data_IF_409103409038
#
_entry.id   IF_409103409038
#
_cell.length_a   1.000
_cell.length_b   1.000
_cell.length_c   1.000
_cell.angle_alpha   90.00
_cell.angle_beta   90.00
_cell.angle_gamma   90.00
#
_symmetry.space_group_name_H-M   'P 1'
#
loop_
_entity.id
_entity.type
_entity.pdbx_description
1 polymer ?
#
# COMPACT_ATOMS: atom_id res chain seq x y z
N UNK A 1 -42.46 -16.06 -15.93
CA UNK A 1 -43.16 -14.90 -16.08
C UNK A 1 -42.20 -14.31 -16.69
N UNK A 2 -41.69 -13.89 -17.47
CA UNK A 2 -40.79 -12.91 -18.48
C UNK A 2 -40.64 -11.69 -18.48
N UNK A 3 -40.22 -10.87 -17.59
CA UNK A 3 -40.19 -9.40 -17.73
C UNK A 3 -38.61 -8.79 -18.84
N UNK A 4 -38.97 -8.90 -20.52
CA UNK A 4 -37.93 -8.44 -21.25
C UNK A 4 -37.85 -6.63 -20.70
N UNK A 5 -36.60 -6.15 -20.54
CA UNK A 5 -36.39 -5.01 -20.26
C UNK A 5 -35.63 -4.58 -21.81
N UNK A 6 -36.22 -3.92 -22.41
CA UNK A 6 -35.76 -3.20 -23.57
C UNK A 6 -34.97 -1.92 -23.71
N UNK A 7 -33.28 -2.26 -23.66
CA UNK A 7 -32.76 -0.32 -23.83
C UNK A 7 -32.69 0.23 -24.89
N UNK A 8 -32.86 1.12 -24.89
CA UNK A 8 -33.04 1.91 -25.62
C UNK A 8 -31.83 2.53 -25.87
N UNK A 9 -31.05 2.64 -27.45
CA UNK A 9 -29.93 3.28 -28.10
C UNK A 9 -30.58 4.65 -27.89
N UNK A 10 -29.41 5.79 -27.09
CA UNK A 10 -29.24 7.22 -27.46
C UNK A 10 -28.00 7.48 -27.84
N UNK A 11 -27.64 8.07 -29.01
CA UNK A 11 -26.16 8.35 -30.19
C UNK A 11 -25.29 9.24 -29.54
N UNK A 12 -23.97 9.37 -29.66
CA UNK A 12 -23.54 10.58 -29.01
C UNK A 12 -23.61 11.69 -30.20
N UNK A 13 -24.08 12.72 -29.79
CA UNK A 13 -23.55 14.03 -30.29
C UNK A 13 -22.46 14.90 -30.47
N UNK A 14 -22.00 14.47 -31.98
CA UNK A 14 -20.95 15.18 -32.67
C UNK A 14 -20.68 16.60 -32.38
N UNK A 15 -19.47 17.34 -31.42
CA UNK A 15 -19.45 18.60 -31.17
C UNK A 15 -18.44 18.65 -32.68
N UNK A 16 -19.17 19.81 -33.16
CA UNK A 16 -18.24 20.95 -34.16
C UNK A 16 -17.47 22.09 -33.70
N UNK A 17 -16.44 21.70 -34.00
CA UNK A 17 -15.54 22.63 -33.92
C UNK A 17 -15.98 24.24 -34.94
N UNK A 18 -16.38 25.28 -35.04
CA UNK A 18 -16.53 26.19 -35.71
C UNK A 18 -14.56 27.21 -35.84
N UNK A 19 -14.45 27.40 -37.16
CA UNK A 19 -13.49 27.86 -37.60
C UNK A 19 -13.12 29.92 -37.28
N UNK A 20 -12.47 30.26 -36.62
CA UNK A 20 -12.20 31.52 -36.26
C UNK A 20 -11.28 31.96 -37.52
N UNK A 21 -12.06 33.27 -38.00
CA UNK A 21 -11.56 33.97 -39.23
C UNK A 21 -10.21 34.69 -38.60
N UNK A 22 -9.00 34.29 -39.69
CA UNK A 22 -8.31 35.55 -40.05
C UNK A 22 -8.51 36.76 -40.45
N UNK A 23 -8.04 37.90 -39.52
CA UNK A 23 -7.90 38.92 -40.07
C UNK A 23 -6.40 39.39 -40.42
N UNK A 24 -6.37 39.96 -42.01
CA UNK A 24 -5.33 40.12 -42.62
C UNK A 24 -5.33 42.20 -42.32
N UNK A 25 -3.90 41.88 -41.91
CA UNK A 25 -3.62 43.55 -41.90
C UNK A 25 -2.96 43.70 -42.88
N UNK A 26 -3.65 45.05 -43.99
CA UNK A 26 -2.50 45.03 -45.00
C UNK A 26 -1.67 46.55 -44.77
N UNK A 27 -0.30 46.70 -44.86
CA UNK A 27 -0.06 47.44 -44.89
C UNK A 27 0.69 47.86 -45.81
N UNK A 28 0.43 49.31 -45.78
CA UNK A 28 0.53 50.18 -47.13
C UNK A 28 2.18 50.29 -46.97
N UNK A 29 2.81 50.44 -48.23
CA UNK A 29 4.38 50.69 -48.55
C UNK A 29 4.25 52.13 -48.57
N UNK A 30 4.84 52.94 -48.05
CA UNK A 30 5.30 54.64 -48.37
C UNK A 30 6.66 54.54 -48.31
N UNK A 31 7.21 54.58 -50.19
CA UNK A 31 8.48 55.23 -50.44
C UNK A 31 8.70 56.23 -49.96
N UNK A 32 9.95 56.71 -49.30
CA UNK A 32 10.72 57.93 -49.75
C UNK A 32 11.96 57.95 -49.84
N UNK A 33 12.50 57.86 -51.26
CA UNK A 33 13.66 58.30 -51.33
C UNK A 33 14.60 59.60 -50.70
N UNK A 34 15.52 58.57 -50.19
CA UNK A 34 16.25 60.43 -49.60
C UNK A 34 17.67 60.09 -49.25
N UNK A 35 18.74 59.70 -50.31
CA UNK A 35 20.20 60.25 -50.05
C UNK A 35 20.77 60.14 -48.30
N UNK A 36 21.69 59.37 -47.92
CA UNK A 36 23.24 59.87 -47.60
C UNK A 36 24.08 58.54 -47.58
N UNK A 37 24.71 58.75 -48.84
CA UNK A 37 25.81 57.65 -48.07
C UNK A 37 27.26 58.42 -47.57
N UNK A 38 27.55 58.04 -46.76
CA UNK A 38 28.75 57.94 -45.86
C UNK A 38 28.46 57.97 -44.40
N UNK A 39 28.48 56.81 -44.10
CA UNK A 39 28.85 56.25 -42.44
C UNK A 39 29.02 54.41 -42.80
N UNK A 40 28.89 53.79 -43.73
CA UNK A 40 29.44 52.40 -43.69
C UNK A 40 30.47 51.73 -43.29
N UNK A 41 31.75 52.40 -42.69
CA UNK A 41 32.33 51.69 -42.31
C UNK A 41 32.73 51.16 -40.27
N UNK A 42 32.25 52.13 -39.75
CA UNK A 42 32.25 51.83 -38.13
C UNK A 42 31.33 51.07 -37.64
N UNK A 43 30.18 50.48 -38.15
CA UNK A 43 28.96 49.64 -37.73
C UNK A 43 29.60 48.14 -38.18
N UNK A 44 29.98 47.99 -39.51
CA UNK A 44 30.76 46.70 -39.85
C UNK A 44 31.43 45.84 -38.44
N UNK A 45 32.10 46.75 -38.28
CA UNK A 45 33.24 45.91 -36.74
C UNK A 45 32.54 46.02 -35.40
N UNK A 46 31.35 46.45 -34.94
CA UNK A 46 30.20 46.38 -33.96
C UNK A 46 29.22 45.18 -33.89
N UNK A 47 29.16 44.77 -35.08
CA UNK A 47 28.33 44.42 -35.88
C UNK A 47 28.77 42.34 -35.50
N UNK A 48 29.95 42.46 -35.65
CA UNK A 48 30.80 40.81 -36.14
C UNK A 48 30.94 40.56 -34.73
N UNK A 49 31.13 41.81 -33.70
CA UNK A 49 31.50 41.20 -31.89
C UNK A 49 30.52 40.79 -31.40
N UNK A 50 29.23 41.97 -31.55
CA UNK A 50 27.68 40.84 -31.26
C UNK A 50 27.64 39.86 -31.40
N UNK A 51 27.96 39.49 -32.79
CA UNK A 51 27.42 38.04 -33.50
C UNK A 51 28.22 36.94 -32.21
N UNK A 52 29.34 37.23 -32.77
CA UNK A 52 30.55 36.66 -31.41
C UNK A 52 30.21 36.35 -29.90
N UNK A 53 29.88 37.50 -29.28
CA UNK A 53 28.97 37.48 -28.23
C UNK A 53 27.92 36.58 -28.16
N UNK A 54 26.93 36.54 -28.85
CA UNK A 54 25.50 35.48 -29.10
C UNK A 54 25.81 34.37 -29.29
N UNK A 55 27.10 33.92 -30.29
CA UNK A 55 27.49 32.61 -30.15
C UNK A 55 28.09 32.23 -28.99
N UNK A 56 28.67 32.42 -27.78
CA UNK A 56 29.53 32.17 -27.07
C UNK A 56 28.27 32.21 -25.93
N UNK A 57 26.92 32.95 -25.95
CA UNK A 57 26.21 33.27 -25.17
C UNK A 57 25.11 31.34 -25.45
N UNK A 58 25.04 31.27 -26.58
CA UNK A 58 24.20 29.92 -26.80
C UNK A 58 24.99 28.44 -26.49
N UNK A 59 26.35 28.81 -26.86
CA UNK A 59 27.49 28.10 -26.45
C UNK A 59 26.92 27.76 -25.41
N UNK A 60 27.31 28.68 -24.22
CA UNK A 60 27.35 28.56 -22.76
C UNK A 60 25.76 27.38 -22.11
N UNK A 61 24.97 27.92 -22.65
CA UNK A 61 23.19 27.55 -22.64
C UNK A 61 23.59 26.26 -23.29
N UNK A 62 23.99 25.91 -24.11
CA UNK A 62 24.17 24.41 -24.40
C UNK A 62 25.05 23.88 -23.47
N UNK A 63 25.84 24.42 -23.46
CA UNK A 63 27.04 23.32 -21.99
C UNK A 63 25.95 23.06 -20.88
N UNK A 64 25.24 24.28 -19.99
CA UNK A 64 24.01 24.12 -19.05
C UNK A 64 24.03 22.66 -19.39
N UNK A 65 22.80 23.35 -20.37
CA UNK A 65 21.67 21.55 -20.86
C UNK A 65 22.23 20.52 -20.85
N UNK A 66 23.49 20.27 -21.48
CA UNK A 66 23.91 19.17 -21.05
C UNK A 66 24.60 18.87 -20.39
N UNK A 67 25.43 20.08 -19.11
CA UNK A 67 25.85 19.20 -18.00
C UNK A 67 24.43 19.03 -17.02
N UNK A 68 23.81 19.70 -17.38
CA UNK A 68 22.24 19.18 -16.63
C UNK A 68 21.80 17.93 -16.67
N UNK A 69 21.90 17.65 -18.32
CA UNK A 69 21.59 16.10 -18.79
C UNK A 69 22.09 15.02 -17.93
N UNK A 70 23.54 15.30 -18.17
CA UNK A 70 24.51 14.42 -17.89
C UNK A 70 24.43 14.25 -16.17
N UNK A 71 24.07 15.23 -15.12
CA UNK A 71 24.14 14.92 -14.21
C UNK A 71 22.39 14.69 -13.69
N UNK A 72 21.28 14.61 -14.68
CA UNK A 72 20.49 13.92 -14.56
C UNK A 72 20.81 12.60 -14.78
N UNK A 73 20.76 12.12 -15.91
CA UNK A 73 21.39 10.65 -16.23
C UNK A 73 22.38 9.93 -15.57
N UNK A 74 23.28 10.99 -14.66
CA UNK A 74 23.92 10.28 -13.46
C UNK A 74 23.25 10.04 -12.49
N UNK A 75 22.29 10.57 -12.04
CA UNK A 75 21.42 10.45 -10.55
C UNK A 75 20.59 9.36 -11.19
N UNK A 76 20.03 9.40 -12.47
CA UNK A 76 19.38 8.27 -12.39
C UNK A 76 19.76 6.51 -12.41
N UNK A 77 21.01 6.89 -13.09
CA UNK A 77 22.09 5.04 -13.06
C UNK A 77 22.36 5.05 -11.73
N UNK A 78 22.71 6.29 -11.41
CA UNK A 78 23.10 6.02 -9.68
C UNK A 78 21.78 5.65 -8.99
N UNK A 79 20.37 6.02 -9.40
CA UNK A 79 19.09 5.64 -8.98
C UNK A 79 19.16 4.10 -9.23
N UNK A 80 19.11 3.98 -11.05
CA UNK A 80 18.73 2.80 -11.12
C UNK A 80 19.83 1.10 -10.57
N UNK A 81 21.12 1.62 -10.19
CA UNK A 81 21.53 0.90 -9.56
C UNK A 81 21.37 0.34 -8.02
N UNK A 82 20.97 1.25 -8.04
CA UNK A 82 20.18 1.03 -6.35
C UNK A 82 18.96 0.41 -6.35
N UNK A 83 18.64 -0.04 -7.68
CA UNK A 83 17.32 -0.75 -7.75
C UNK A 83 16.90 -2.18 -7.27
N UNK A 84 18.21 -2.66 -7.60
CA UNK A 84 18.43 -3.65 -7.22
C UNK A 84 18.89 -3.91 -5.68
N UNK A 85 18.31 -3.41 -5.00
CA UNK A 85 18.68 -3.79 -3.27
C UNK A 85 17.84 -5.20 -3.21
N UNK A 86 18.54 -5.63 -3.02
CA UNK A 86 17.60 -6.99 -1.88
C UNK A 86 16.78 -6.66 -0.76
N UNK A 87 15.81 -6.29 -0.38
CA UNK A 87 15.36 -5.37 0.75
C UNK A 87 15.42 -7.22 1.91
N UNK A 88 15.38 -8.08 1.94
CA UNK A 88 15.62 -9.45 2.34
C UNK A 88 17.41 -9.39 3.03
N UNK A 89 18.53 -9.43 1.86
CA UNK A 89 19.66 -8.89 2.44
C UNK A 89 20.46 -8.10 3.53
N UNK A 90 19.34 -7.00 3.31
CA UNK A 90 19.49 -5.99 3.91
C UNK A 90 19.42 -5.60 5.79
N UNK A 91 17.75 -7.02 5.63
CA UNK A 91 17.21 -6.94 6.77
C UNK A 91 18.60 -8.07 7.77
N UNK A 92 18.76 -9.59 6.99
CA UNK A 92 19.48 -9.99 7.21
C UNK A 92 20.21 -9.29 7.20
N UNK A 93 20.95 -8.68 6.80
CA UNK A 93 22.70 -8.34 6.98
C UNK A 93 22.37 -7.28 8.26
N UNK A 94 21.19 -6.94 8.82
CA UNK A 94 21.36 -5.88 10.24
C UNK A 94 21.49 -4.84 9.89
N UNK A 95 21.43 -4.23 8.51
CA UNK A 95 21.98 -2.64 8.29
C UNK A 95 20.73 -1.94 8.70
N UNK A 96 21.37 -1.08 9.37
CA UNK A 96 20.69 0.44 9.81
C UNK A 96 19.81 0.89 8.84
N UNK A 97 18.32 1.13 9.25
CA UNK A 97 17.63 1.53 8.03
C UNK A 97 17.91 3.13 8.05
N UNK A 98 18.96 3.69 7.88
CA UNK A 98 18.62 5.18 7.10
C UNK A 98 17.84 5.87 6.44
N UNK A 99 18.35 6.89 6.56
CA UNK A 99 17.09 8.14 5.52
C UNK A 99 17.38 7.68 4.30
N UNK A 100 18.44 7.43 3.51
CA UNK A 100 18.58 6.43 2.07
C UNK A 100 17.90 5.61 2.01
N UNK A 101 18.16 4.60 3.20
CA UNK A 101 17.02 3.15 3.02
C UNK A 101 15.72 3.64 2.93
N UNK A 102 15.17 4.37 3.91
CA UNK A 102 14.03 4.67 4.26
C UNK A 102 13.06 5.02 2.82
N UNK A 103 14.18 6.21 2.45
CA UNK A 103 13.78 7.24 1.21
C UNK A 103 13.44 6.26 -0.20
N UNK A 104 14.23 5.08 -0.29
CA UNK A 104 13.85 3.96 -1.40
C UNK A 104 12.53 3.33 -1.28
N UNK A 105 12.65 2.79 -0.23
CA UNK A 105 11.44 1.93 0.45
C UNK A 105 9.67 3.00 0.69
N UNK A 106 9.82 4.23 0.53
CA UNK A 106 9.16 5.22 0.17
C UNK A 106 8.84 5.43 -1.19
N UNK A 107 9.60 5.49 -2.15
CA UNK A 107 9.26 5.21 -3.48
C UNK A 107 9.42 4.24 -4.36
N UNK A 108 9.32 2.95 -3.75
CA UNK A 108 8.60 1.58 -3.98
C UNK A 108 7.39 1.33 -3.22
N UNK A 109 6.87 2.04 -2.39
CA UNK A 109 5.70 2.09 -1.87
C UNK A 109 5.13 2.77 -2.85
N UNK A 110 5.49 4.02 -3.44
CA UNK A 110 4.62 4.83 -3.91
C UNK A 110 4.63 4.34 -5.42
N UNK A 111 5.42 3.93 -6.31
CA UNK A 111 5.59 3.04 -7.16
C UNK A 111 5.05 1.32 -7.31
N UNK A 112 4.23 0.93 -6.05
CA UNK A 112 4.23 -0.30 -6.06
C UNK A 112 3.07 -0.36 -7.16
N UNK A 113 3.13 -1.48 -8.38
CA UNK A 113 1.59 -1.38 -8.88
C UNK A 113 0.62 -2.93 -8.17
N UNK A 114 1.47 -3.46 -7.80
CA UNK A 114 0.70 -5.21 -7.45
C UNK A 114 1.39 -5.80 -6.00
N UNK A 115 1.38 -6.40 -5.61
CA UNK A 115 2.07 -7.65 -4.61
C UNK A 115 3.44 -7.37 -5.17
N UNK A 116 4.23 -7.83 -4.33
CA UNK A 116 5.96 -8.02 -4.70
C UNK A 116 5.74 -9.78 -4.52
N UNK A 117 7.00 -10.69 -5.19
CA UNK A 117 6.89 -11.79 -5.23
C UNK A 117 6.95 -12.43 -3.36
N UNK A 118 6.51 -13.45 -3.34
CA UNK A 118 5.79 -13.84 -1.71
C UNK A 118 6.93 -13.14 -0.93
N UNK A 119 7.93 -13.63 -0.87
CA UNK A 119 9.43 -13.67 0.00
C UNK A 119 9.51 -11.84 0.19
N UNK A 120 9.68 -11.48 -0.79
CA UNK A 120 9.97 -9.62 -0.69
C UNK A 120 8.50 -8.85 -0.26
N UNK A 121 7.74 -9.60 -0.58
CA UNK A 121 6.25 -9.01 0.25
C UNK A 121 6.35 -8.74 1.70
N UNK A 122 6.67 -9.83 2.03
CA UNK A 122 7.05 -10.07 3.67
C UNK A 122 8.28 -8.96 3.80
N UNK A 123 9.23 -8.93 3.14
CA UNK A 123 10.84 -7.75 3.77
C UNK A 123 10.23 -6.61 3.02
N UNK A 124 9.24 -6.53 2.11
CA UNK A 124 8.65 -5.19 1.89
C UNK A 124 8.01 -4.36 3.42
N UNK A 125 6.94 -5.11 3.78
CA UNK A 125 6.20 -4.71 5.18
C UNK A 125 6.98 -4.49 5.93
N UNK A 126 7.84 -5.62 6.58
CA UNK A 126 9.15 -5.66 7.63
C UNK A 126 9.71 -4.01 7.54
N UNK A 127 10.47 -3.78 5.86
CA UNK A 127 11.19 -2.52 6.06
C UNK A 127 10.11 -1.13 5.94
N UNK A 128 8.50 -1.28 5.78
CA UNK A 128 7.93 -0.23 6.32
C UNK A 128 7.83 -0.23 7.58
N UNK A 129 7.92 -0.95 8.82
CA UNK A 129 8.05 -0.96 10.17
C UNK A 129 9.05 -0.27 10.52
N UNK A 130 10.56 -0.68 9.72
CA UNK A 130 11.86 -0.26 10.36
C UNK A 130 11.87 1.17 9.93
N UNK A 131 11.41 1.74 9.00
CA UNK A 131 11.77 2.83 8.65
C UNK A 131 10.37 3.44 9.00
N UNK A 132 9.84 3.43 10.29
CA UNK A 132 8.70 3.57 10.84
C UNK A 132 7.66 4.56 9.99
N UNK A 133 7.19 4.33 8.76
CA UNK A 133 5.98 4.59 7.62
C UNK A 133 4.49 3.67 7.59
N UNK A 134 3.90 4.94 8.59
CA UNK A 134 2.18 4.79 8.64
C UNK A 134 1.93 3.54 7.22
N UNK A 135 1.01 2.51 7.95
CA UNK A 135 0.69 1.71 7.07
C UNK A 135 -0.58 0.96 7.78
N UNK A 136 -1.39 0.58 6.75
CA UNK A 136 -2.26 -0.63 7.72
C UNK A 136 -2.39 -1.74 6.81
N UNK A 137 -2.85 -3.28 7.68
CA UNK A 137 -2.41 -4.35 6.63
C UNK A 137 -3.70 -5.37 7.43
N UNK A 138 -4.94 -5.38 6.80
CA UNK A 138 -5.99 -6.06 7.03
C UNK A 138 -5.90 -7.68 6.51
N UNK A 139 -6.33 -9.06 7.01
CA UNK A 139 -6.72 -9.95 5.79
C UNK A 139 -8.08 -10.88 5.69
N UNK A 140 -8.35 -11.03 4.85
CA UNK A 140 -9.38 -11.91 4.80
C UNK A 140 -9.14 -12.79 3.98
N UNK A 141 -9.68 -14.05 4.78
CA UNK A 141 -9.62 -15.53 4.22
C UNK A 141 -11.07 -16.35 4.46
N UNK A 142 -11.13 -17.42 4.24
CA UNK A 142 -11.85 -18.47 4.01
C UNK A 142 -13.38 -17.93 5.37
N UNK A 143 -12.82 -17.79 6.42
CA UNK A 143 -13.60 -17.40 7.57
C UNK A 143 -14.21 -16.03 7.21
N UNK A 144 -13.59 -15.27 7.08
CA UNK A 144 -14.06 -13.71 6.50
C UNK A 144 -15.22 -13.88 5.43
N UNK A 145 -14.46 -14.39 4.85
CA UNK A 145 -15.24 -14.90 3.12
C UNK A 145 -17.44 -15.04 3.89
N UNK A 146 -16.48 -16.50 4.50
CA UNK A 146 -18.32 -16.66 5.02
C UNK A 146 -19.02 -16.15 5.83
N UNK A 147 -18.60 -15.03 6.73
CA UNK A 147 -19.05 -14.11 7.31
C UNK A 147 -19.71 -12.93 6.60
N UNK A 148 -18.85 -12.68 5.60
CA UNK A 148 -19.34 -11.54 4.29
C UNK A 148 -20.63 -12.00 3.44
N UNK A 149 -20.32 -13.57 3.02
CA UNK A 149 -21.40 -14.08 2.40
C UNK A 149 -22.45 -14.81 2.78
N UNK A 150 -22.59 -14.32 4.01
CA UNK A 150 -24.26 -14.66 4.99
C UNK A 150 -24.44 -16.51 5.36
N UNK A 151 -23.06 -16.97 5.53
CA UNK A 151 -22.92 -18.47 5.19
C UNK A 151 -22.19 -18.73 6.83
N UNK A 152 -22.73 -19.37 7.39
CA UNK A 152 -22.94 -20.17 8.79
C UNK A 152 -21.20 -20.73 8.69
N UNK A 153 -20.35 -20.13 9.91
CA UNK A 153 -18.56 -20.90 9.56
C UNK A 153 -18.61 -21.21 11.11
N UNK A 154 -17.29 -21.94 11.60
CA UNK A 154 -17.34 -22.62 12.55
C UNK A 154 -15.67 -22.74 12.38
N UNK A 155 -15.22 -22.38 13.54
CA UNK A 155 -13.85 -22.21 13.79
C UNK A 155 -13.13 -22.50 15.61
N UNK A 156 -13.32 -24.02 15.63
CA UNK A 156 -13.17 -24.15 16.90
C UNK A 156 -11.57 -24.09 17.05
N UNK A 157 -11.13 -24.02 16.61
CA UNK A 157 -9.67 -24.14 16.28
C UNK A 157 -8.94 -22.75 17.34
N UNK A 158 -9.77 -21.80 16.54
CA UNK A 158 -9.25 -20.45 16.58
C UNK A 158 -11.00 -19.65 17.77
N UNK A 159 -11.83 -20.41 18.29
CA UNK A 159 -12.57 -20.38 19.48
C UNK A 159 -13.20 -19.12 19.37
N UNK A 160 -13.90 -18.99 17.85
CA UNK A 160 -15.26 -18.05 17.53
C UNK A 160 -16.19 -19.18 16.45
N UNK A 161 -17.51 -18.93 16.29
CA UNK A 161 -18.57 -19.00 15.01
C UNK A 161 -18.98 -18.05 14.78
N UNK A 162 -19.90 -18.39 13.44
CA UNK A 162 -20.79 -17.03 13.18
C UNK A 162 -21.61 -17.80 12.54
N UNK A 163 -23.42 -17.49 12.92
CA UNK A 163 -24.30 -18.04 12.41
C UNK A 163 -25.27 -17.30 11.82
N UNK A 164 -24.72 -16.33 11.24
CA UNK A 164 -25.76 -15.29 10.03
C UNK A 164 -26.88 -14.46 11.00
N UNK A 165 -26.58 -14.38 12.17
CA UNK A 165 -27.99 -13.29 13.04
C UNK A 165 -26.97 -12.52 13.03
N UNK A 166 -26.11 -12.24 13.70
CA UNK A 166 -25.05 -10.90 13.60
C UNK A 166 -24.45 -9.83 12.79
N UNK A 167 -26.02 -9.04 11.77
CA UNK A 167 -25.46 -8.61 11.07
C UNK A 167 -24.94 -7.64 10.75
N UNK A 168 -24.92 -6.56 12.13
CA UNK A 168 -24.18 -5.73 12.31
C UNK A 168 -22.40 -5.72 12.19
N UNK A 169 -22.41 -6.84 12.70
CA UNK A 169 -21.22 -7.67 12.89
C UNK A 169 -20.56 -7.57 11.14
N UNK A 170 -20.79 -8.67 10.22
CA UNK A 170 -21.13 -8.57 9.07
C UNK A 170 -20.79 -7.33 8.36
N UNK A 171 -21.70 -6.49 8.08
CA UNK A 171 -21.76 -5.35 8.00
C UNK A 171 -20.28 -4.53 8.06
N UNK A 172 -20.37 -4.41 9.13
CA UNK A 172 -18.76 -3.48 9.73
C UNK A 172 -17.30 -4.60 8.82
N UNK A 173 -17.38 -5.69 8.47
CA UNK A 173 -16.00 -6.44 8.23
C UNK A 173 -16.58 -6.20 6.54
N UNK A 174 -17.69 -6.21 5.61
CA UNK A 174 -17.95 -5.58 4.49
C UNK A 174 -17.30 -4.36 4.56
N UNK A 175 -17.36 -3.61 5.71
CA UNK A 175 -16.83 -1.56 5.37
C UNK A 175 -15.92 -2.38 5.37
N UNK A 176 -14.74 -2.54 6.23
CA UNK A 176 -13.36 -2.85 6.49
C UNK A 176 -12.78 -2.88 5.27
N UNK A 177 -13.37 -3.71 4.23
CA UNK A 177 -12.60 -3.91 2.81
C UNK A 177 -12.62 -2.70 1.87
N UNK A 178 -13.43 -1.69 2.51
CA UNK A 178 -12.94 -0.06 1.95
C UNK A 178 -11.61 0.44 2.24
N UNK A 179 -11.23 0.08 3.19
CA UNK A 179 -9.72 0.79 3.55
C UNK A 179 -8.83 0.77 2.48
N UNK A 180 -8.57 -0.10 1.40
CA UNK A 180 -7.51 0.29 0.29
C UNK A 180 -7.98 1.24 -0.43
N UNK A 181 -9.61 2.26 -0.44
CA UNK A 181 -9.15 3.65 -1.15
C UNK A 181 -8.06 4.30 -0.64
N UNK A 182 -7.56 4.18 0.82
CA UNK A 182 -6.66 5.34 0.85
C UNK A 182 -5.34 4.61 0.61
N UNK A 183 -4.30 5.52 0.99
CA UNK A 183 -3.20 5.38 0.89
C UNK A 183 -2.64 4.60 1.82
N UNK A 184 -1.80 3.63 1.11
CA UNK A 184 -1.26 2.79 2.80
C UNK A 184 -1.80 1.74 3.21
N UNK A 185 -2.70 1.73 2.99
CA UNK A 185 -3.51 0.46 3.44
C UNK A 185 -3.93 -0.64 2.69
N UNK A 186 -3.59 -1.99 3.07
CA UNK A 186 -3.79 -2.85 2.48
C UNK A 186 -4.52 -4.11 2.79
N UNK A 187 -5.26 -4.31 1.79
CA UNK A 187 -5.85 -5.67 1.79
C UNK A 187 -5.32 -6.79 1.94
N UNK A 188 -5.24 -8.04 2.35
CA UNK A 188 -4.58 -9.10 2.08
C UNK A 188 -5.67 -10.49 1.47
N UNK A 189 -5.68 -10.58 0.75
CA UNK A 189 -6.34 -11.93 0.00
C UNK A 189 -5.97 -13.24 -0.10
N UNK A 190 -6.07 -14.07 -0.12
CA UNK A 190 -5.68 -15.70 -0.16
C UNK A 190 -5.38 -16.12 -1.94
N UNK A 191 -4.08 -17.12 -1.15
CA UNK A 191 -3.19 -17.23 -2.79
C UNK A 191 -4.33 -17.77 -3.82
N UNK A 192 -3.30 -18.30 -5.29
CA UNK A 192 -4.30 -18.79 -6.12
C UNK A 192 -4.70 -20.16 -6.29
N UNK A 193 -4.71 -20.86 -4.98
CA UNK A 193 -4.82 -21.93 -4.43
C UNK A 193 -6.33 -21.79 -3.87
N UNK A 194 -6.89 -20.84 -3.91
CA UNK A 194 -8.24 -20.13 -2.89
C UNK A 194 -8.75 -18.99 -3.94
N UNK A 195 -8.52 -19.12 -5.01
CA UNK A 195 -9.03 -18.20 -6.80
C UNK A 195 -10.85 -17.75 -6.13
N UNK A 196 -11.75 -18.82 -5.70
CA UNK A 196 -13.11 -18.69 -5.24
C UNK A 196 -13.19 -17.85 -4.02
N UNK A 197 -12.77 -17.97 -3.17
CA UNK A 197 -12.42 -17.12 -2.09
C UNK A 197 -12.20 -16.11 -1.85
N UNK A 198 -10.84 -15.53 -3.29
CA UNK A 198 -10.47 -14.52 -3.26
C UNK A 198 -11.24 -13.77 -4.23
N UNK A 199 -11.94 -13.98 -4.94
CA UNK A 199 -13.09 -13.43 -6.40
C UNK A 199 -14.35 -13.23 -5.41
N UNK A 200 -14.20 -13.98 -4.07
CA UNK A 200 -15.43 -13.76 -3.36
C UNK A 200 -15.18 -12.44 -2.83
N UNK A 201 -14.43 -12.70 -2.01
CA UNK A 201 -13.63 -11.53 -0.93
C UNK A 201 -13.81 -9.60 -1.69
N UNK A 202 -13.00 -9.94 -3.28
CA UNK A 202 -13.07 -9.14 -3.98
C UNK A 202 -14.42 -8.56 -4.88
N UNK A 203 -15.85 -9.54 -4.89
CA UNK A 203 -16.82 -8.80 -5.09
C UNK A 203 -17.59 -7.85 -3.94
N UNK A 204 -17.20 -8.26 -2.61
CA UNK A 204 -17.66 -7.04 -1.60
C UNK A 204 -17.05 -6.04 -1.28
N UNK A 205 -15.74 -6.27 -2.09
CA UNK A 205 -14.22 -4.90 -1.91
C UNK A 205 -14.73 -3.91 -2.98
N UNK A 206 -14.62 -2.71 -2.36
CA UNK A 206 -14.49 -1.15 -3.40
C UNK A 206 -13.25 -1.66 -3.97
N UNK A 207 -12.12 -1.88 -3.88
CA UNK A 207 -10.64 -2.51 -3.74
C UNK A 207 -10.63 -2.14 -5.18
N UNK A 208 -9.97 -1.42 -6.38
CA UNK A 208 -9.85 -1.27 -7.34
C UNK A 208 -8.24 -1.07 -8.06
N UNK A 209 -6.93 -1.16 -6.50
CA UNK A 209 -6.03 -0.94 -7.24
C UNK A 209 -5.55 -2.55 -6.14
N UNK A 210 -4.99 -2.81 -7.15
CA UNK A 210 -3.88 -3.90 -7.17
C UNK A 210 -2.62 -3.43 -6.62
N UNK A 211 -2.11 -2.52 -6.17
CA UNK A 211 -0.80 -2.10 -5.15
C UNK A 211 -0.88 -2.20 -4.13
N UNK A 212 -2.26 -1.92 -3.23
CA UNK A 212 -2.70 -2.07 -2.02
C UNK A 212 -3.23 -3.68 -1.44
N UNK A 213 -3.06 -4.43 -2.43
CA UNK A 213 -3.36 -5.71 -2.16
C UNK A 213 -2.02 -6.41 -2.03
N UNK A 214 -2.61 -7.97 -0.96
CA UNK A 214 -1.27 -8.37 -0.44
C UNK A 214 -1.60 -10.04 -0.37
N UNK A 215 -1.18 -11.10 0.47
CA UNK A 215 -1.44 -12.32 0.57
C UNK A 215 -1.51 -12.25 1.99
N UNK A 216 -2.79 -12.93 2.42
CA UNK A 216 -2.88 -13.64 3.73
C UNK A 216 -2.32 -14.09 4.22
N UNK A 217 -0.99 -15.22 3.85
CA UNK A 217 -0.69 -15.84 4.24
C UNK A 217 0.73 -15.26 4.39
N UNK A 218 1.17 -13.89 4.41
CA UNK A 218 2.69 -13.59 4.21
C UNK A 218 3.21 -13.41 5.09
N UNK A 219 2.87 -13.64 6.41
CA UNK A 219 3.67 -13.91 7.52
C UNK A 219 3.99 -15.70 8.14
N UNK A 220 3.30 -16.23 7.08
CA UNK A 220 2.97 -18.12 7.24
C UNK A 220 3.82 -18.24 6.30
N UNK A 221 3.77 -20.26 6.43
CA UNK A 221 4.53 -21.23 5.09
C UNK A 221 5.95 -20.28 5.44
N UNK A 222 6.45 -20.32 4.02
CA UNK A 222 7.56 -20.37 3.49
C UNK A 222 8.32 -19.00 4.15
N UNK A 223 7.41 -17.76 4.99
CA UNK A 223 7.77 -16.60 5.04
C UNK A 223 7.90 -17.09 7.01
N UNK A 224 7.78 -18.10 7.14
CA UNK A 224 7.37 -17.79 8.83
C UNK A 224 8.65 -18.41 9.56
N UNK A 225 9.56 -18.94 9.23
CA UNK A 225 10.55 -18.64 10.23
C UNK A 225 11.42 -17.66 10.23
N UNK A 226 11.34 -17.15 8.97
CA UNK A 226 11.74 -15.56 8.69
C UNK A 226 11.09 -14.29 9.48
N UNK A 227 10.07 -14.05 9.58
CA UNK A 227 9.05 -13.75 10.44
C UNK A 227 9.61 -13.89 11.52
N UNK A 228 9.37 -14.96 12.27
CA UNK A 228 9.71 -15.31 13.78
C UNK A 228 10.84 -14.71 14.36
N UNK A 229 11.85 -14.98 13.36
CA UNK A 229 13.34 -14.40 13.75
C UNK A 229 13.56 -12.74 13.80
N UNK A 230 12.82 -12.12 13.12
CA UNK A 230 12.73 -10.84 12.76
C UNK A 230 11.61 -10.29 13.98
N UNK A 231 10.76 -10.82 14.30
CA UNK A 231 9.68 -10.05 14.99
C UNK A 231 10.15 -10.51 16.49
N UNK A 232 11.14 -11.51 17.00
CA UNK A 232 11.16 -11.46 18.25
C UNK A 232 12.67 -10.48 18.67
N UNK A 233 13.53 -10.60 17.52
CA UNK A 233 14.82 -9.22 17.77
C UNK A 233 13.55 -7.66 17.67
N UNK A 234 13.00 -7.28 17.16
CA UNK A 234 11.96 -6.36 16.79
C UNK A 234 11.53 -5.95 18.05
N UNK A 235 11.12 -7.18 18.97
CA UNK A 235 9.87 -6.70 20.20
C UNK A 235 11.06 -6.20 21.72
N UNK A 236 12.37 -7.13 21.09
CA UNK A 236 13.36 -6.28 21.93
C UNK A 236 14.36 -5.29 21.41
N UNK A 237 14.08 -4.53 20.44
CA UNK A 237 14.63 -3.31 19.93
C UNK A 237 14.21 -2.54 20.99
N UNK A 238 15.80 -1.46 20.92
CA UNK A 238 15.38 -0.42 22.02
C UNK A 238 14.43 0.44 20.77
N UNK A 239 15.11 0.58 19.34
CA UNK A 239 14.77 1.57 18.42
C UNK A 239 13.28 1.32 17.82
N UNK A 240 12.35 0.26 18.18
CA UNK A 240 10.84 0.09 18.19
C UNK A 240 9.76 1.25 18.02
N UNK A 241 9.30 1.40 17.59
CA UNK A 241 7.59 1.83 18.41
C UNK A 241 7.31 1.21 19.21
N UNK A 242 6.37 2.04 19.71
CA UNK A 242 5.68 1.51 21.15
C UNK A 242 4.15 0.49 20.75
N UNK A 243 4.76 -0.64 21.16
CA UNK A 243 3.86 -1.90 20.35
C UNK A 243 2.46 -2.12 21.28
N UNK A 244 1.11 -1.50 20.80
CA UNK A 244 -0.06 -2.18 21.46
C UNK A 244 -0.53 -3.24 21.17
N UNK A 245 -0.53 -4.14 21.88
CA UNK A 245 -0.57 -5.59 21.53
C UNK A 245 -2.72 -5.92 21.60
N UNK A 246 -3.18 -6.62 20.94
CA UNK A 246 -4.68 -6.77 20.92
C UNK A 246 -4.75 -8.41 20.64
N UNK A 247 -4.89 -9.10 21.21
CA UNK A 247 -4.70 -10.57 21.68
C UNK A 247 -5.55 -11.16 22.64
N UNK A 248 -5.96 -12.23 22.29
CA UNK A 248 -6.69 -13.30 23.27
C UNK A 248 -5.89 -13.43 24.92
N UNK A 249 -6.65 -12.90 25.62
CA UNK A 249 -6.69 -13.26 26.74
C UNK A 249 -6.02 -14.56 27.45
N UNK A 250 -6.03 -15.42 26.84
CA UNK A 250 -5.05 -16.60 27.25
C UNK A 250 -3.33 -15.96 26.78
N UNK A 251 -2.69 -15.31 27.49
CA UNK A 251 -1.61 -15.10 27.27
C UNK A 251 -0.45 -15.79 28.01
N UNK A 252 0.37 -16.91 27.52
CA UNK A 252 1.09 -17.73 28.72
C UNK A 252 3.05 -17.00 28.72
N UNK A 253 3.35 -15.96 27.57
CA UNK A 253 4.67 -15.77 27.84
C UNK A 253 4.50 -14.22 28.32
N UNK A 254 5.60 -13.98 28.72
CA UNK A 254 5.82 -12.16 29.25
C UNK A 254 5.50 -11.70 28.18
N UNK A 255 4.68 -10.72 28.06
CA UNK A 255 4.37 -9.28 26.98
C UNK A 255 4.97 -7.97 27.36
N UNK A 256 6.26 -7.78 28.24
CA UNK A 256 6.64 -6.91 28.94
C UNK A 256 7.12 -5.56 27.50
N UNK A 257 7.50 -6.35 26.77
CA UNK A 257 7.66 -5.67 25.39
C UNK A 257 6.37 -4.62 25.00
N UNK A 258 5.14 -5.27 25.30
CA UNK A 258 4.22 -4.35 24.80
C UNK A 258 3.57 -3.14 25.51
N UNK A 259 4.19 -2.01 24.86
CA UNK A 259 3.69 -0.70 26.05
C UNK A 259 2.23 -0.87 26.90
N UNK A 260 1.18 -1.34 25.93
CA UNK A 260 0.09 -1.62 26.30
C UNK A 260 -0.36 -3.14 26.04
N UNK A 261 -1.28 -3.95 26.47
CA UNK A 261 -1.92 -5.04 25.83
C UNK A 261 -3.19 -4.79 26.44
N UNK A 262 -4.48 -4.72 25.26
CA UNK A 262 -5.78 -4.91 25.24
C UNK A 262 -5.97 -6.72 25.03
N UNK A 263 -6.79 -7.34 26.26
CA UNK A 263 -7.34 -8.58 25.98
C UNK A 263 -8.48 -8.94 25.64
N UNK A 264 -8.70 -9.94 24.57
CA UNK A 264 -9.68 -10.23 23.40
C UNK A 264 -9.85 -11.77 23.85
N UNK A 265 -11.52 -11.71 24.55
CA UNK A 265 -12.13 -12.50 24.84
C UNK A 265 -12.29 -14.19 24.01
N UNK A 266 -12.11 -14.95 24.13
CA UNK A 266 -12.49 -16.16 23.45
C UNK A 266 -13.90 -15.26 22.95
N UNK A 267 -14.55 -16.24 21.63
CA UNK A 267 -15.76 -16.21 21.05
C UNK A 267 -15.72 -14.61 20.93
N UNK A 268 -14.65 -13.69 20.31
CA UNK A 268 -15.04 -12.35 20.16
C UNK A 268 -15.93 -11.77 19.20
N UNK A 269 -16.37 -13.26 17.42
CA UNK A 269 -17.01 -12.79 16.71
C UNK A 269 -18.79 -12.76 17.42
N UNK A 270 -19.10 -13.67 18.32
CA UNK A 270 -20.61 -13.85 19.03
C UNK A 270 -20.49 -12.99 19.84
N UNK A 271 -19.63 -12.22 20.61
CA UNK A 271 -19.60 -10.99 21.84
C UNK A 271 -19.61 -10.08 21.86
N UNK A 272 -19.61 -9.74 19.78
CA UNK A 272 -18.97 -8.48 19.36
C UNK A 272 -20.31 -7.52 20.01
N UNK A 273 -21.05 -7.68 20.23
CA UNK A 273 -21.94 -6.65 20.33
C UNK A 273 -22.21 -6.23 21.43
N UNK A 274 -21.59 -7.01 22.47
CA UNK A 274 -21.61 -6.63 23.79
C UNK A 274 -20.27 -5.82 24.34
N UNK A 275 -19.43 -6.16 23.60
CA UNK A 275 -18.21 -5.54 24.00
C UNK A 275 -16.83 -4.51 23.24
N UNK A 276 -17.68 -4.94 22.07
CA UNK A 276 -16.91 -3.52 20.69
C UNK A 276 -17.44 -2.13 21.14
N UNK A 277 -18.06 -1.50 21.49
CA UNK A 277 -17.93 -0.05 22.16
C UNK A 277 -17.02 0.31 23.19
N UNK A 278 -16.84 -0.55 23.45
CA UNK A 278 -15.88 -0.43 24.77
C UNK A 278 -15.05 -0.34 24.09
N UNK A 279 -14.55 -1.82 23.58
CA UNK A 279 -13.24 -2.04 23.21
C UNK A 279 -12.67 -0.88 22.25
N UNK A 280 -13.56 -0.56 21.51
CA UNK A 280 -12.91 0.41 20.17
C UNK A 280 -12.94 1.64 20.97
N UNK A 281 -13.67 2.55 21.96
CA UNK A 281 -13.13 3.56 22.61
C UNK A 281 -11.92 3.52 23.17
N UNK A 282 -11.76 2.47 23.75
CA UNK A 282 -10.60 2.53 24.57
C UNK A 282 -9.20 2.47 23.63
N UNK A 283 -9.27 1.53 22.71
CA UNK A 283 -8.57 1.60 21.73
C UNK A 283 -8.33 2.76 20.70
N UNK A 284 -9.44 3.42 20.40
CA UNK A 284 -9.21 4.84 19.90
C UNK A 284 -8.18 5.79 20.39
N UNK A 285 -8.90 5.80 21.96
CA UNK A 285 -8.24 7.13 22.99
C UNK A 285 -6.05 6.72 22.80
N UNK A 286 -6.19 5.38 22.33
CA UNK A 286 -4.61 5.24 22.61
C UNK A 286 -4.08 5.83 20.95
N UNK A 287 -4.66 5.18 19.85
CA UNK A 287 -4.66 5.49 18.71
C UNK A 287 -4.75 7.19 18.48
N UNK A 288 -5.01 8.11 18.86
CA UNK A 288 -4.76 9.79 18.61
C UNK A 288 -3.54 9.82 19.49
N UNK A 289 -2.76 9.05 19.95
CA UNK A 289 -1.00 9.23 20.06
C UNK A 289 -0.04 8.81 19.02
N UNK A 290 0.59 9.24 18.15
CA UNK A 290 1.57 9.40 16.89
C UNK A 290 2.30 8.17 17.77
N UNK A 291 3.10 7.75 16.43
CA UNK A 291 4.52 6.44 16.53
C UNK A 291 3.45 5.38 17.22
N UNK A 292 2.49 4.96 16.82
CA UNK A 292 2.14 3.43 17.77
C UNK A 292 2.84 2.52 16.48
N UNK A 293 2.68 1.32 17.05
CA UNK A 293 2.48 -0.11 16.37
C UNK A 293 1.36 -0.90 17.00
N UNK A 294 0.33 -1.00 16.22
CA UNK A 294 -1.13 -2.35 16.41
C UNK A 294 -0.62 -3.41 16.19
N UNK A 295 0.08 -4.41 17.16
CA UNK A 295 0.03 -5.99 16.82
C UNK A 295 -1.68 -6.40 17.16
N UNK A 296 -2.28 -6.89 16.28
CA UNK A 296 -3.79 -7.04 15.86
C UNK A 296 -3.93 -8.68 15.73
N UNK A 297 -4.65 -9.53 16.92
CA UNK A 297 -4.48 -10.53 16.53
C UNK A 297 -6.10 -11.44 17.44
N UNK A 298 -7.21 -10.82 16.48
CA UNK A 298 -8.56 -10.81 16.92
C UNK A 298 -9.73 -11.89 16.14
N UNK A 299 -9.27 -12.57 14.91
CA UNK A 299 -9.78 -13.45 14.18
C UNK A 299 -10.45 -12.00 13.14
N UNK A 300 -11.57 -12.39 13.08
CA UNK A 300 -12.64 -11.50 12.31
C UNK A 300 -12.69 -9.95 12.37
N UNK A 301 -12.66 -9.72 13.76
CA UNK A 301 -12.64 -8.66 14.62
C UNK A 301 -11.37 -7.80 14.25
N UNK A 302 -10.34 -8.22 13.74
CA UNK A 302 -9.01 -7.56 13.97
C UNK A 302 -9.31 -6.65 12.53
N UNK A 303 -9.95 -6.94 11.16
CA UNK A 303 -10.28 -5.88 10.36
C UNK A 303 -11.27 -5.08 10.57
N UNK A 304 -11.94 -5.18 11.34
CA UNK A 304 -13.45 -3.92 11.52
C UNK A 304 -12.22 -2.93 12.31
N UNK A 305 -11.83 -3.51 13.85
CA UNK A 305 -10.77 -2.68 14.77
C UNK A 305 -10.09 -2.21 13.68
N UNK A 306 -8.61 -2.54 12.86
CA UNK A 306 -8.24 -1.85 12.28
C UNK A 306 -9.05 -0.99 11.61
N UNK A 307 -9.66 -1.37 10.55
CA UNK A 307 -10.54 -0.27 9.54
C UNK A 307 -11.20 0.79 10.54
N UNK A 308 -11.30 0.78 11.50
CA UNK A 308 -11.98 1.36 12.65
C UNK A 308 -11.44 2.89 13.21
N UNK A 309 -9.85 2.07 13.54
CA UNK A 309 -8.98 2.92 14.34
C UNK A 309 -7.82 3.65 12.85
N UNK A 310 -8.12 3.38 11.86
CA UNK A 310 -7.09 4.45 10.82
C UNK A 310 -7.94 5.49 10.70
N UNK A 311 -9.74 5.18 10.73
CA UNK A 311 -10.01 6.45 10.84
C UNK A 311 -9.51 7.54 11.90
N UNK A 312 -9.19 7.20 13.26
CA UNK A 312 -9.10 7.57 14.07
C UNK A 312 -7.67 8.43 13.58
N UNK A 313 -6.33 7.55 13.62
CA UNK A 313 -5.52 8.03 13.35
C UNK A 313 -4.62 7.60 12.34
N UNK A 314 -4.40 7.97 10.81
CA UNK A 314 -3.53 6.88 9.92
C UNK A 314 -1.68 7.33 10.14
N UNK A 315 -1.44 8.16 10.67
CA UNK A 315 -0.20 8.15 11.08
C UNK A 315 0.77 6.81 12.37
N UNK A 316 -0.05 6.06 12.39
CA UNK A 316 0.34 4.69 13.54
C UNK A 316 0.34 3.77 12.40
N UNK A 317 1.38 2.56 12.61
CA UNK A 317 1.02 1.08 11.99
C UNK A 317 -0.13 -0.07 12.60
N UNK A 318 -0.84 -0.60 12.08
CA UNK A 318 -1.74 -1.34 12.09
C UNK A 318 -1.84 -2.88 11.57
N UNK A 319 -1.34 -3.71 11.79
CA UNK A 319 -0.90 -5.26 11.53
C UNK A 319 -1.95 -5.84 12.32
N UNK A 320 -2.63 -6.58 11.28
CA UNK A 320 -3.49 -8.10 11.48
C UNK A 320 -2.63 -8.92 11.14
N UNK A 321 -1.74 -9.52 12.86
CA UNK A 321 -0.73 -10.90 12.50
C UNK A 321 -1.76 -12.46 12.44
N UNK A 322 -2.97 -12.02 13.06
CA UNK A 322 -3.56 -13.71 13.30
C UNK A 322 -2.41 -14.27 14.56
N UNK A 323 -2.67 -15.17 14.09
CA UNK A 323 -1.46 -16.21 14.85
C UNK A 323 -0.50 -16.44 14.40
N UNK A 324 0.12 -15.55 13.58
CA UNK A 324 1.41 -15.31 13.38
C UNK A 324 2.25 -14.97 14.12
N UNK A 325 1.54 -14.58 14.81
CA UNK A 325 2.35 -13.85 16.65
C UNK A 325 2.40 -14.57 18.04
N UNK A 326 1.37 -15.73 17.68
CA UNK A 326 0.90 -16.91 18.62
C UNK A 326 2.74 -17.38 19.33
N UNK A 327 3.97 -17.42 18.90
CA UNK A 327 5.13 -17.82 19.51
C UNK A 327 5.52 -16.88 20.24
N UNK A 328 5.07 -15.99 20.17
CA UNK A 328 6.08 -14.40 20.93
C UNK A 328 4.61 -14.23 22.14
N UNK A 329 3.17 -14.23 22.22
CA UNK A 329 2.39 -14.26 23.07
C UNK A 329 2.09 -15.61 23.77
N UNK A 330 1.92 -16.81 22.95
CA UNK A 330 1.39 -18.27 23.86
C UNK A 330 2.40 -19.14 24.18
N UNK A 331 3.96 -18.71 23.38
CA UNK A 331 4.55 -19.68 23.68
C UNK A 331 4.67 -21.03 22.59
N UNK A 332 3.41 -21.03 21.76
CA UNK A 332 3.23 -22.58 21.03
C UNK A 332 1.78 -21.98 19.96
N UNK A 333 2.30 -22.57 19.10
CA UNK A 333 1.19 -22.46 18.11
C UNK A 333 0.34 -23.61 17.19
N UNK A 334 -1.10 -23.73 17.10
CA UNK A 334 -1.56 -25.14 16.90
C UNK A 334 -1.64 -25.08 15.27
N UNK A 335 -1.06 -24.23 14.49
CA UNK A 335 -1.20 -24.52 13.48
C UNK A 335 0.02 -25.32 12.31
N UNK A 336 0.04 -25.90 11.57
CA UNK A 336 0.54 -26.56 10.73
C UNK A 336 2.01 -26.07 10.27
N UNK A 337 2.28 -24.86 10.04
CA UNK A 337 3.10 -23.37 9.56
C UNK A 337 4.14 -23.44 10.50
N UNK A 338 3.74 -23.75 11.95
CA UNK A 338 4.54 -23.38 13.33
C UNK A 338 5.23 -24.71 13.42
N UNK A 339 4.84 -25.84 12.85
CA UNK A 339 4.99 -27.76 12.97
C UNK A 339 6.58 -27.85 12.34
N UNK A 340 7.40 -27.51 11.50
CA UNK A 340 8.62 -27.53 10.20
C UNK A 340 7.73 -28.45 9.49
N UNK A 341 6.53 -28.40 9.07
CA UNK A 341 6.09 -29.70 8.24
C UNK A 341 6.21 -29.27 6.75
N UNK A 342 5.41 -30.08 6.11
CA UNK A 342 5.76 -29.80 4.83
C UNK A 342 5.19 -28.40 3.83
N UNK A 343 4.07 -28.04 4.90
CA UNK A 343 3.45 -26.73 4.86
C UNK A 343 4.15 -25.40 4.88
N UNK A 344 5.27 -25.50 5.55
CA UNK A 344 6.38 -24.56 5.54
C UNK A 344 7.04 -24.06 4.43
N UNK A 345 7.46 -25.10 3.09
CA UNK A 345 8.20 -24.71 2.54
C UNK A 345 6.83 -23.97 1.03
N UNK A 346 5.60 -24.37 1.29
CA UNK A 346 4.64 -23.65 0.67
C UNK A 346 4.74 -22.15 -0.36
N UNK A 347 5.38 -21.68 -1.00
CA UNK A 347 4.71 -20.32 -1.54
C UNK A 347 3.39 -19.97 -1.91
N UNK A 348 3.13 -18.69 -1.56
CA UNK A 348 1.75 -18.30 -1.97
C UNK A 348 1.80 -17.77 -3.59
N UNK A 349 1.55 -17.98 -4.68
CA UNK A 349 1.29 -17.74 -6.02
C UNK A 349 0.43 -16.90 -5.83
N UNK A 350 0.29 -15.48 -6.55
CA UNK A 350 -0.17 -14.41 -6.08
C UNK A 350 -1.50 -14.34 -7.54
N UNK A 351 -2.75 -14.31 -6.84
CA UNK A 351 -3.59 -14.31 -7.83
C UNK A 351 -3.91 -13.10 -8.49
N UNK A 352 -3.36 -13.35 -10.04
CA UNK A 352 -3.62 -12.27 -11.07
C UNK A 352 -4.47 -12.82 -11.79
N UNK A 353 -5.39 -11.34 -11.45
CA UNK A 353 -6.64 -11.32 -12.65
C UNK A 353 -6.03 -11.56 -14.02
N UNK A 354 -5.91 -12.37 -14.87
CA UNK A 354 -5.35 -12.29 -16.03
C UNK A 354 -5.76 -11.20 -17.01
N UNK A 355 -6.47 -10.50 -16.55
CA UNK A 355 -7.13 -9.01 -17.26
C UNK A 355 -6.79 -7.76 -16.42
N UNK A 356 -5.43 -7.15 -17.21
CA UNK A 356 -4.99 -5.88 -16.21
C UNK A 356 -6.26 -4.67 -15.97
N UNK A 357 -7.63 -5.18 -15.98
CA UNK A 357 -8.66 -4.85 -15.37
C UNK A 357 -8.84 -5.32 -14.30
N UNK A 358 -9.19 -4.92 -13.03
CA UNK A 358 -10.41 -5.27 -11.86
C UNK A 358 -11.40 -4.98 -12.69
N UNK A 359 -11.95 -6.64 -13.30
CA UNK A 359 -13.75 -6.36 -14.06
C UNK A 359 -14.38 -6.30 -12.16
N UNK A 360 -14.98 -5.12 -12.52
CA UNK A 360 -16.13 -5.08 -11.23
C UNK A 360 -17.39 -5.95 -11.88
N UNK A 361 -17.85 -6.93 -11.59
CA UNK A 361 -19.10 -7.65 -11.44
C UNK A 361 -19.75 -6.75 -10.75
N UNK A 362 -20.96 -6.04 -11.50
CA UNK A 362 -21.43 -5.15 -10.81
C UNK A 362 -23.20 -5.82 -10.63
#
# INVERSE_FOLDING_TARGET
>A
MNILLKYKNENPKTFLLSSGKSNYIKYKKNNKKGKKAANNKKTAHNSKNCIKFYIIIIFIIILIILISAFIFKFRDNKIRNNENFNITELIESKTDFNNTVCHFIKRKLKNRKQPFDYEEELSFFISLILCKIPFSFIRFADGEESIMAGKSFNMEKDKWFWNNTNQKFQKSLIESTSICLNQNNFIAIPCKNWENVSKSILSFSKCDKSKYMSFTTVFYNKNFQFFQNWINEYIHSSNRWKIILVANSLINKDISWAYKFFPIPDHIVEKWDEISDSLLTKLADEAKQNNLIFFVSAGPAANIIISYLIKINNKNIYIDFGSAIELITKGFSTRLYSKNQHNSLLRCEPFYLENKNLIYIG
#
